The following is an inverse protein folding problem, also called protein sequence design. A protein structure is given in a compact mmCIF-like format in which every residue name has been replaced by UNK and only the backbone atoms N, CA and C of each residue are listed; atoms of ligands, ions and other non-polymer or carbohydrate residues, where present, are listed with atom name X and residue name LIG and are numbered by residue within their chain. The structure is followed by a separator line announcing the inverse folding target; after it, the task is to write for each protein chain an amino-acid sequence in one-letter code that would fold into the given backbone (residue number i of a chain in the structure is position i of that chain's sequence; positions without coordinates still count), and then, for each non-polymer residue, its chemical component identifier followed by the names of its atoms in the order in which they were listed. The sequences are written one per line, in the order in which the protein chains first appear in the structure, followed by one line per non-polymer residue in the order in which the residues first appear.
data_IF_841206487645
#
_entry.id   IF_841206487645
#
_cell.length_a   1.000
_cell.length_b   1.000
_cell.length_c   1.000
_cell.angle_alpha   90.00
_cell.angle_beta   90.00
_cell.angle_gamma   90.00
#
_symmetry.space_group_name_H-M   'P 1'
#
loop_
_entity.id
_entity.type
_entity.pdbx_description
1 polymer ?
#
# COMPACT_ATOMS: atom_id res chain seq x y z
N UNK A 1 13.73 40.12 1.34
CA UNK A 1 14.19 38.59 0.94
C UNK A 1 13.44 37.51 1.32
N UNK A 2 12.95 36.92 0.78
CA UNK A 2 11.10 36.33 1.45
C UNK A 2 12.49 34.77 1.92
N UNK A 3 11.66 34.50 3.14
CA UNK A 3 11.41 33.65 4.31
C UNK A 3 11.23 32.37 3.44
N UNK A 4 11.23 31.68 2.46
CA UNK A 4 10.08 30.56 2.21
C UNK A 4 10.26 29.65 3.33
N UNK A 5 9.07 29.27 3.62
CA UNK A 5 9.38 28.00 5.56
C UNK A 5 10.41 27.07 4.51
N UNK A 6 10.83 26.52 5.39
CA UNK A 6 11.91 25.12 5.64
C UNK A 6 10.60 24.04 5.65
N UNK A 7 10.21 23.92 4.61
CA UNK A 7 9.66 22.23 4.17
C UNK A 7 10.47 21.02 4.48
N UNK A 8 10.90 20.96 5.90
CA UNK A 8 12.08 20.22 6.32
C UNK A 8 11.53 18.95 5.89
N UNK A 9 11.01 17.84 5.28
CA UNK A 9 11.03 16.39 4.92
C UNK A 9 11.86 15.69 6.45
N UNK A 10 10.82 15.24 7.23
CA UNK A 10 11.56 14.27 7.63
C UNK A 10 10.10 13.91 8.80
N UNK A 11 9.27 13.28 8.29
CA UNK A 11 8.23 12.66 9.39
C UNK A 11 7.51 11.58 8.56
N UNK A 12 8.29 10.75 7.59
CA UNK A 12 7.76 9.20 7.05
C UNK A 12 8.25 8.39 7.76
N UNK A 13 7.74 8.61 9.07
CA UNK A 13 7.82 6.99 10.82
C UNK A 13 6.01 7.22 10.34
N UNK A 14 6.18 6.25 9.19
CA UNK A 14 5.32 4.90 9.60
C UNK A 14 3.77 5.21 9.64
N UNK A 15 3.06 5.59 8.28
CA UNK A 15 1.65 5.74 8.21
C UNK A 15 1.27 3.90 8.17
N UNK A 16 1.75 3.04 8.20
CA UNK A 16 2.06 1.71 7.84
C UNK A 16 3.12 1.14 8.40
N UNK A 17 2.95 -0.19 8.90
CA UNK A 17 4.28 -0.65 9.54
C UNK A 17 4.43 -2.25 8.29
N UNK A 18 5.78 -2.85 8.63
CA UNK A 18 6.40 -3.07 7.48
C UNK A 18 5.70 -5.13 8.09
N UNK A 19 4.89 -5.45 7.30
CA UNK A 19 4.20 -6.77 7.58
C UNK A 19 2.33 -6.68 7.99
N UNK A 20 2.13 -4.96 8.27
CA UNK A 20 0.68 -5.13 8.43
C UNK A 20 -0.07 -5.27 7.28
N UNK A 21 -1.49 -6.10 8.02
CA UNK A 21 -2.43 -6.41 6.94
C UNK A 21 -3.63 -5.20 6.82
N UNK A 22 -3.62 -5.21 5.16
CA UNK A 22 -4.65 -4.07 4.43
C UNK A 22 -5.85 -4.92 4.48
N UNK A 23 -7.18 -4.30 4.49
CA UNK A 23 -8.56 -5.23 4.51
C UNK A 23 -9.68 -3.57 4.66
N UNK A 24 -9.12 -2.48 5.05
CA UNK A 24 -10.31 -1.66 4.98
C UNK A 24 -9.67 -0.37 3.32
N UNK A 25 -10.85 -0.28 3.09
CA UNK A 25 -10.88 1.12 1.59
C UNK A 25 -9.29 1.83 2.14
N UNK A 26 -9.63 2.61 2.94
CA UNK A 26 -8.51 3.75 3.33
C UNK A 26 -7.36 2.94 3.58
N UNK A 27 -6.56 1.44 3.74
CA UNK A 27 -5.74 1.81 4.01
C UNK A 27 -5.09 1.42 2.60
N UNK A 28 -6.04 1.20 1.40
CA UNK A 28 -5.46 1.19 0.30
C UNK A 28 -5.41 2.18 -0.81
N UNK A 29 -6.07 3.16 -0.45
CA UNK A 29 -6.15 4.38 -0.47
C UNK A 29 -5.16 5.36 -0.23
N UNK A 30 -4.39 5.17 1.28
CA UNK A 30 -2.98 5.36 1.50
C UNK A 30 -2.03 5.13 0.86
N UNK A 31 -1.88 3.86 0.74
CA UNK A 31 -1.00 2.92 -0.43
C UNK A 31 -1.09 3.62 -1.48
N UNK A 32 -2.25 4.04 -2.09
CA UNK A 32 -2.32 4.54 -3.61
C UNK A 32 -1.53 5.99 -3.67
N UNK A 33 -2.19 6.67 -2.75
CA UNK A 33 -1.58 7.83 -2.38
C UNK A 33 -0.23 8.43 -1.90
N UNK A 34 0.53 7.43 -1.14
CA UNK A 34 1.88 7.43 -0.60
C UNK A 34 2.61 6.74 -1.46
N UNK A 35 2.36 5.95 -2.77
CA UNK A 35 3.20 5.43 -3.53
C UNK A 35 3.44 4.25 -2.38
N UNK A 36 3.10 3.31 -1.39
CA UNK A 36 3.71 2.28 -0.93
C UNK A 36 3.11 1.03 -1.35
N UNK A 37 4.33 0.31 -1.52
CA UNK A 37 4.07 -1.16 -1.93
C UNK A 37 3.33 -1.68 -0.97
N UNK A 38 3.10 -2.43 -1.52
CA UNK A 38 2.51 -4.13 -1.17
C UNK A 38 2.24 -5.06 -1.53
N UNK A 39 2.64 -6.34 -0.82
CA UNK A 39 2.42 -7.65 -1.02
C UNK A 39 1.78 -8.25 -0.79
N UNK A 40 1.18 -9.30 -2.17
CA UNK A 40 0.18 -9.98 -1.87
C UNK A 40 0.32 -11.97 -1.71
N UNK A 41 -0.90 -12.23 -0.92
CA UNK A 41 -0.62 -13.64 -0.29
C UNK A 41 -1.48 -14.32 -0.73
N UNK A 42 -1.36 -15.73 -0.85
CA UNK A 42 -2.40 -16.66 -0.99
C UNK A 42 -2.11 -17.80 -0.16
N UNK A 43 -2.88 -18.07 0.63
CA UNK A 43 -2.84 -19.23 1.90
C UNK A 43 -1.27 -19.02 2.84
N UNK A 44 -0.96 -18.35 3.08
CA UNK A 44 -0.06 -17.88 3.47
C UNK A 44 1.95 -17.81 2.36
N UNK A 45 1.13 -17.95 0.76
CA UNK A 45 2.39 -18.35 -0.07
C UNK A 45 2.46 -16.37 -0.85
N UNK A 46 3.71 -16.42 -0.52
CA UNK A 46 3.82 -15.00 -1.24
C UNK A 46 3.53 -14.98 -2.70
N UNK A 47 2.87 -14.45 -3.54
CA UNK A 47 2.44 -14.17 -4.61
C UNK A 47 2.67 -13.09 -5.58
N UNK A 48 2.70 -12.26 -5.11
CA UNK A 48 3.58 -10.83 -5.56
C UNK A 48 3.53 -9.24 -4.51
N UNK A 49 4.47 -8.77 -5.37
CA UNK A 49 4.47 -7.17 -4.99
C UNK A 49 4.18 -6.16 -5.74
N UNK A 50 3.90 -5.18 -5.57
CA UNK A 50 3.69 -3.54 -5.95
C UNK A 50 3.39 -2.56 -6.00
N UNK A 51 2.60 -1.68 -6.57
CA UNK A 51 2.02 -0.45 -5.90
C UNK A 51 0.40 -0.56 -6.47
N UNK A 52 -0.80 -0.05 -5.70
CA UNK A 52 -2.42 -0.29 -6.24
C UNK A 52 -2.30 0.48 -7.35
N UNK A 53 -2.86 -0.27 -8.12
CA UNK A 53 -3.27 1.06 -9.68
C UNK A 53 -4.88 1.00 -9.06
N UNK A 54 -5.88 0.41 -9.00
CA UNK A 54 -7.02 0.85 -8.42
C UNK A 54 -7.34 -0.45 -7.29
N UNK A 55 -8.92 0.12 -6.79
CA UNK A 55 -9.52 -1.21 -5.73
C UNK A 55 -10.54 -0.47 -5.80
N UNK A 56 -11.38 -1.86 -5.09
CA UNK A 56 -12.92 -1.74 -5.33
C UNK A 56 -13.37 -2.69 -3.94
N UNK A 57 -14.44 -3.37 -3.15
CA UNK A 57 -14.96 -4.11 -2.18
C UNK A 57 -14.50 -5.19 -2.46
N UNK A 58 -14.42 -5.95 -4.05
CA UNK A 58 -14.36 -6.64 -3.83
C UNK A 58 -12.49 -7.21 -4.24
N UNK A 59 -11.70 -6.15 -4.95
CA UNK A 59 -10.78 -6.72 -5.47
C UNK A 59 -9.50 -5.47 -5.56
N UNK A 60 -8.58 -5.75 -5.39
CA UNK A 60 -7.39 -4.78 -5.59
C UNK A 60 -6.56 -5.23 -6.96
N UNK A 61 -6.10 -4.43 -7.53
CA UNK A 61 -5.66 -4.22 -8.70
C UNK A 61 -4.42 -3.82 -8.69
N UNK A 62 -3.16 -4.54 -9.29
CA UNK A 62 -1.79 -4.36 -8.53
C UNK A 62 -1.28 -4.88 -9.99
N UNK A 63 0.38 -4.59 -10.65
CA UNK A 63 0.59 -5.01 -11.76
C UNK A 63 -0.03 -5.67 -13.03
N UNK A 64 -1.26 -4.54 -13.54
CA UNK A 64 -2.53 -5.35 -14.03
C UNK A 64 -2.90 -6.80 -14.03
N UNK A 65 -2.75 -7.08 -12.96
CA UNK A 65 -3.42 -8.04 -12.22
C UNK A 65 -4.53 -7.71 -11.32
N UNK A 66 -5.86 -8.55 -11.41
CA UNK A 66 -6.94 -8.09 -10.45
C UNK A 66 -6.73 -9.21 -9.16
N UNK A 67 -6.62 -8.81 -7.86
CA UNK A 67 -6.48 -9.87 -6.55
C UNK A 67 -7.68 -10.19 -5.90
N UNK A 68 -8.66 -10.84 -5.76
CA UNK A 68 -9.96 -10.79 -4.93
C UNK A 68 -9.79 -10.95 -3.31
N UNK A 69 -10.57 -9.76 -2.68
CA UNK A 69 -9.97 -9.13 -1.57
C UNK A 69 -10.68 -10.77 -0.16
N UNK A 70 -11.36 -11.34 -0.62
CA UNK A 70 -11.75 -12.49 0.39
C UNK A 70 -10.64 -13.88 0.03
N UNK A 71 -9.91 -13.88 -0.66
CA UNK A 71 -9.22 -15.03 -1.29
C UNK A 71 -7.27 -14.52 -1.30
N UNK A 72 -7.58 -13.07 -1.22
CA UNK A 72 -6.03 -12.75 -1.22
C UNK A 72 -5.56 -12.13 0.38
N UNK A 73 -4.38 -11.82 0.67
CA UNK A 73 -4.30 -11.11 1.79
C UNK A 73 -3.07 -10.26 1.41
N UNK A 74 -3.44 -9.53 1.95
CA UNK A 74 -2.49 -7.87 1.39
C UNK A 74 -1.68 -7.13 2.85
N UNK A 75 -0.73 -7.01 2.53
CA UNK A 75 0.28 -6.53 3.39
C UNK A 75 1.47 -5.61 3.12
N UNK A 76 1.54 -4.67 3.72
CA UNK A 76 2.29 -3.17 3.62
C UNK A 76 3.72 -3.77 3.62
N UNK A 77 4.11 -2.96 2.63
CA UNK A 77 5.82 -3.33 2.69
C UNK A 77 6.73 -1.55 2.56
N UNK A 78 6.25 -0.91 3.53
CA UNK A 78 7.38 0.24 3.50
C UNK A 78 8.44 0.10 3.43
N UNK A 79 9.52 1.17 2.54
CA UNK A 79 10.51 0.98 2.44
C UNK A 79 11.24 -0.44 1.41
N UNK A 80 10.63 -0.06 0.65
CA UNK A 80 10.94 -0.90 -1.20
C UNK A 80 11.62 0.58 -1.90
#
# INVERSE_FOLDING_TARGET
MANMPIYEFDQKEELYLHGQLLYDDRHFEDHMDHCIPIQVYSIGCHKDIGFIEHYSEDYVKINHIFYDRTQFTFVSRPGF
#
